data_IF_410227622620
#
_entry.id   IF_410227622620
#
_cell.length_a   1.000
_cell.length_b   1.000
_cell.length_c   1.000
_cell.angle_alpha   90.00
_cell.angle_beta   90.00
_cell.angle_gamma   90.00
#
_symmetry.space_group_name_H-M   'P 1'
#
loop_
_entity.id
_entity.type
_entity.pdbx_description
1 polymer ?
#
# COMPACT_ATOMS: atom_id res chain seq x y z
N UNK A 1 -9.08 0.75 -13.78
CA UNK A 1 -9.25 0.53 -12.60
C UNK A 1 -8.28 2.36 -11.95
N UNK A 2 -8.78 2.77 -11.30
CA UNK A 2 -8.05 3.96 -10.45
C UNK A 2 -7.85 3.34 -9.03
N UNK A 3 -6.24 4.49 -8.51
CA UNK A 3 -5.99 4.04 -6.73
C UNK A 3 -5.49 5.37 -6.69
N UNK A 4 -5.59 5.47 -5.94
CA UNK A 4 -4.51 6.98 -4.47
C UNK A 4 -3.84 6.17 -3.67
N UNK A 5 -2.70 6.46 -3.32
CA UNK A 5 -2.03 5.95 -2.31
C UNK A 5 -1.34 7.55 -1.49
N UNK A 6 -1.49 7.24 -0.15
CA UNK A 6 -1.37 8.37 0.64
C UNK A 6 0.14 7.69 1.36
N UNK A 7 1.37 8.43 1.85
CA UNK A 7 2.13 7.59 2.87
C UNK A 7 3.04 9.00 3.49
N UNK A 8 2.64 8.62 5.08
CA UNK A 8 3.78 9.68 6.30
C UNK A 8 4.82 8.13 6.54
N UNK A 9 5.64 8.12 5.74
CA UNK A 9 6.93 7.49 6.46
C UNK A 9 7.63 7.86 7.81
N UNK A 10 7.28 9.60 8.84
CA UNK A 10 7.07 9.36 9.37
C UNK A 10 6.71 8.89 10.66
N UNK A 11 5.44 8.90 10.66
CA UNK A 11 4.37 8.61 10.98
C UNK A 11 3.96 7.52 10.75
N UNK A 12 4.64 6.78 10.43
CA UNK A 12 4.15 4.86 9.57
C UNK A 12 2.78 5.17 9.20
N UNK A 13 1.97 5.94 8.53
CA UNK A 13 0.77 5.70 8.10
C UNK A 13 0.74 5.58 6.75
N UNK A 14 -0.17 4.75 6.04
CA UNK A 14 -0.39 4.11 4.74
C UNK A 14 -1.90 4.24 4.58
N UNK A 15 -2.23 5.45 3.36
CA UNK A 15 -3.49 4.92 3.00
C UNK A 15 -3.43 4.64 1.69
N UNK A 16 -4.27 3.42 1.01
CA UNK A 16 -4.22 3.32 -0.12
C UNK A 16 -6.06 2.84 -0.56
N UNK A 17 -6.62 3.51 -1.80
CA UNK A 17 -7.29 3.39 -2.36
C UNK A 17 -7.56 2.10 -3.81
N UNK A 18 -8.08 2.02 -3.98
CA UNK A 18 -8.11 1.32 -5.27
C UNK A 18 -9.86 1.44 -5.79
N UNK A 19 -10.60 1.34 -7.15
CA UNK A 19 -11.81 1.33 -7.69
C UNK A 19 -11.56 1.13 -8.92
N UNK A 20 -12.50 -0.17 -9.14
CA UNK A 20 -12.71 -0.33 -10.42
C UNK A 20 -13.96 -0.19 -10.76
N UNK A 21 -14.67 -0.07 -12.05
CA UNK A 21 -15.90 -0.43 -12.49
C UNK A 21 -16.17 -1.24 -14.00
N UNK A 22 -17.15 -1.65 -14.33
CA UNK A 22 -17.30 -2.62 -15.03
C UNK A 22 -16.66 -3.70 -14.78
N UNK A 23 -16.34 -4.19 -13.84
CA UNK A 23 -15.67 -5.67 -13.16
C UNK A 23 -16.54 -6.70 -13.89
N UNK A 24 -17.57 -6.74 -14.10
CA UNK A 24 -18.50 -8.19 -14.49
C UNK A 24 -19.99 -7.48 -14.58
N UNK A 25 -21.23 -8.42 -15.69
CA UNK A 25 -22.11 -8.16 -15.59
C UNK A 25 -23.25 -8.23 -13.94
N UNK A 26 -22.45 -8.90 -13.18
CA UNK A 26 -23.13 -8.96 -11.60
C UNK A 26 -22.15 -8.10 -10.64
N UNK A 27 -20.93 -7.54 -11.17
CA UNK A 27 -20.54 -6.38 -10.74
C UNK A 27 -20.29 -5.05 -11.15
N UNK A 28 -20.77 -3.88 -10.95
CA UNK A 28 -20.55 -3.06 -11.91
C UNK A 28 -19.79 -2.08 -11.36
N UNK A 29 -18.72 -2.29 -9.88
CA UNK A 29 -17.79 -1.54 -9.48
C UNK A 29 -17.61 -2.37 -7.83
N UNK A 30 -16.09 -2.03 -7.63
CA UNK A 30 -15.40 -2.66 -6.70
C UNK A 30 -14.65 -1.31 -6.16
N UNK A 31 -14.71 -0.86 -4.94
CA UNK A 31 -13.70 0.43 -4.29
C UNK A 31 -13.27 -0.78 -2.79
N UNK A 32 -12.11 -0.97 -2.70
CA UNK A 32 -10.91 -1.45 -2.29
C UNK A 32 -10.57 0.29 -1.05
N UNK A 33 -10.52 0.26 0.24
CA UNK A 33 -9.97 1.09 0.98
C UNK A 33 -8.76 0.20 1.83
N UNK A 34 -7.69 0.71 2.26
CA UNK A 34 -7.06 0.43 3.20
C UNK A 34 -6.18 1.38 4.00
N UNK A 35 -6.08 1.24 5.12
CA UNK A 35 -5.39 2.37 5.90
C UNK A 35 -4.71 1.38 6.75
N UNK A 36 -3.26 1.97 6.73
CA UNK A 36 -2.20 1.51 8.38
C UNK A 36 -2.24 2.44 9.00
N UNK A 37 -2.30 2.16 10.06
CA UNK A 37 -1.67 3.51 11.47
C UNK A 37 -0.63 2.57 12.18
N UNK A 38 0.41 3.36 11.88
CA UNK A 38 1.70 2.87 12.73
C UNK A 38 1.88 2.95 13.96
N UNK A 39 0.70 4.10 14.44
CA UNK A 39 0.70 4.25 16.17
C UNK A 39 0.20 3.26 16.48
N UNK A 40 -1.57 3.03 15.87
CA UNK A 40 -1.85 1.67 16.58
C UNK A 40 -1.52 0.37 16.63
N UNK A 41 -0.50 0.02 15.24
CA UNK A 41 -0.30 -1.22 14.39
C UNK A 41 -1.22 -1.93 14.06
N UNK A 42 -2.10 -1.03 13.59
CA UNK A 42 -3.44 -1.90 13.00
C UNK A 42 -3.60 -1.46 11.65
N UNK A 43 -3.87 -2.65 10.93
CA UNK A 43 -3.85 -2.23 9.51
C UNK A 43 -5.65 -2.34 8.93
N UNK A 44 -6.63 -1.29 8.75
CA UNK A 44 -7.95 -1.54 8.87
C UNK A 44 -8.02 -1.75 6.91
N UNK A 45 -8.82 -2.71 6.32
CA UNK A 45 -9.12 -3.03 5.16
C UNK A 45 -10.77 -2.65 4.93
N UNK A 46 -11.60 -1.87 4.02
CA UNK A 46 -13.01 -1.98 3.47
C UNK A 46 -12.98 -2.40 2.46
N UNK A 47 -13.90 -3.08 1.91
CA UNK A 47 -14.67 -3.17 0.75
C UNK A 47 -15.69 -3.05 0.51
N UNK A 48 -16.12 -2.73 -0.45
CA UNK A 48 -17.67 -2.38 -1.12
C UNK A 48 -17.54 -3.26 -2.50
N UNK A 49 -19.11 -3.49 -2.47
CA UNK A 49 -19.51 -4.22 -3.86
C UNK A 49 -20.86 -3.85 -4.04
N UNK A 50 -21.42 -2.77 -4.64
CA UNK A 50 -23.05 -2.48 -4.47
C UNK A 50 -23.45 -2.00 -3.20
N UNK A 51 -24.11 -2.70 -2.58
CA UNK A 51 -24.60 -2.41 -1.42
C UNK A 51 -24.07 -3.49 -0.19
N UNK A 52 -23.12 -4.49 -0.58
CA UNK A 52 -22.49 -5.66 -0.01
C UNK A 52 -21.13 -4.28 0.21
N UNK A 53 -20.55 -4.58 1.98
CA UNK A 53 -19.86 -4.14 2.39
C UNK A 53 -19.23 -5.41 3.63
N UNK A 54 -17.71 -5.11 3.21
CA UNK A 54 -16.83 -5.68 4.12
C UNK A 54 -15.85 -5.12 4.70
N UNK A 55 -15.44 -5.01 6.12
CA UNK A 55 -14.43 -4.72 6.85
C UNK A 55 -13.74 -5.63 7.38
N UNK A 56 -11.93 -5.70 7.63
CA UNK A 56 -11.17 -6.26 8.22
C UNK A 56 -10.29 -5.18 8.92
N UNK A 57 -9.73 -5.76 9.96
CA UNK A 57 -8.76 -5.04 11.11
C UNK A 57 -8.18 -6.21 11.88
N UNK A 58 -6.74 -5.69 11.55
CA UNK A 58 -5.79 -6.91 12.04
C UNK A 58 -4.46 -5.84 12.79
N UNK A 59 -4.16 -6.55 14.06
CA UNK A 59 -2.90 -5.83 14.47
C UNK A 59 -1.83 -6.45 14.23
N UNK A 60 -0.61 -5.93 13.26
CA UNK A 60 0.77 -6.51 12.70
C UNK A 60 1.25 -7.04 14.41
N UNK A 61 1.97 -7.59 14.31
CA UNK A 61 2.78 -8.65 15.21
C UNK A 61 3.77 -7.53 15.12
N UNK A 62 4.63 -7.27 15.59
CA UNK A 62 6.38 -6.84 15.94
C UNK A 62 6.42 -5.61 15.48
N UNK A 63 5.18 -4.73 15.19
CA UNK A 63 4.96 -3.04 14.95
C UNK A 63 4.17 -2.87 16.15
N UNK A 64 4.96 -2.82 17.25
CA UNK A 64 4.04 -2.29 18.41
C UNK A 64 3.95 -1.03 18.93
N UNK A 65 2.58 -0.19 19.21
CA UNK A 65 2.21 1.12 19.77
C UNK A 65 3.26 1.40 20.36
N UNK A 66 4.03 0.99 20.92
CA UNK A 66 5.05 1.35 21.91
C UNK A 66 6.96 1.34 21.79
N UNK A 67 6.80 0.98 19.99
CA UNK A 67 8.02 0.94 19.35
C UNK A 67 7.81 2.69 18.30
N UNK A 68 6.65 3.43 18.67
CA UNK A 68 7.22 4.49 18.01
C UNK A 68 8.13 5.59 18.49
N UNK A 69 9.05 5.01 18.68
CA UNK A 69 10.25 5.60 19.12
C UNK A 69 11.70 5.43 18.43
N UNK A 70 11.41 3.91 16.96
CA UNK A 70 12.65 3.88 16.55
C UNK A 70 12.92 4.43 15.41
N UNK A 71 13.34 5.51 15.39
CA UNK A 71 13.53 6.45 14.22
C UNK A 71 12.33 6.35 12.71
N UNK A 72 12.12 7.44 12.11
CA UNK A 72 11.33 7.97 11.38
C UNK A 72 11.68 6.85 9.71
N UNK A 73 11.02 5.77 9.33
CA UNK A 73 11.46 5.45 8.10
C UNK A 73 12.20 5.77 7.03
N UNK A 74 13.09 4.93 6.87
CA UNK A 74 13.97 6.03 5.53
C UNK A 74 12.70 5.72 4.18
N UNK A 75 13.04 6.88 3.04
CA UNK A 75 12.31 6.62 1.83
C UNK A 75 12.80 5.41 1.29
N UNK A 76 12.00 4.01 0.79
CA UNK A 76 12.34 2.68 0.28
C UNK A 76 13.39 3.34 -0.60
N UNK A 77 12.91 4.04 -1.89
CA UNK A 77 13.14 4.12 -2.82
C UNK A 77 14.71 5.14 -2.71
N UNK A 78 15.62 5.55 -1.89
CA UNK A 78 16.74 5.58 -1.31
C UNK A 78 17.42 4.82 -1.19
N UNK A 79 17.03 3.05 -1.28
CA UNK A 79 17.68 2.17 -1.31
C UNK A 79 17.87 1.31 -2.10
N UNK A 80 16.87 1.59 -3.14
CA UNK A 80 16.74 0.74 -4.70
C UNK A 80 18.28 0.84 -5.16
N UNK A 81 18.44 -0.03 -6.02
CA UNK A 81 19.50 -0.45 -7.04
C UNK A 81 19.39 0.27 -8.27
N UNK A 82 20.01 0.95 -8.70
CA UNK A 82 20.23 1.55 -10.07
C UNK A 82 19.90 0.13 -11.16
N UNK A 83 19.30 0.99 -12.00
CA UNK A 83 19.01 -0.41 -13.27
C UNK A 83 19.80 0.40 -14.88
N UNK A 84 20.25 -0.69 -16.28
CA UNK A 84 20.43 0.17 -16.97
C UNK A 84 19.31 0.80 -17.52
N UNK A 85 17.84 0.75 -17.31
CA UNK A 85 17.36 1.93 -17.76
C UNK A 85 17.19 3.30 -16.91
N UNK A 86 17.08 4.61 -17.88
CA UNK A 86 17.70 6.10 -17.18
C UNK A 86 16.34 5.82 -16.63
N UNK A 87 16.47 6.53 -15.67
CA UNK A 87 15.95 6.80 -14.40
C UNK A 87 15.27 6.01 -13.55
N UNK A 88 15.35 4.51 -13.78
CA UNK A 88 14.93 3.34 -13.17
C UNK A 88 15.67 3.15 -12.19
N UNK A 89 14.86 2.46 -11.27
CA UNK A 89 15.73 2.11 -10.04
C UNK A 89 14.41 0.56 -9.48
N UNK A 90 15.81 -0.29 -9.08
CA UNK A 90 15.29 -2.00 -8.66
C UNK A 90 15.25 -2.05 -6.98
N UNK A 91 14.21 -2.16 -6.44
CA UNK A 91 13.49 -2.65 -5.01
C UNK A 91 13.49 -3.88 -5.42
N UNK A 92 14.51 -4.81 -4.31
CA UNK A 92 13.94 -6.40 -4.19
C UNK A 92 12.96 -6.22 -2.88
N UNK A 93 11.68 -7.34 -3.26
CA UNK A 93 10.94 -7.54 -2.20
C UNK A 93 10.99 -9.11 -1.68
N UNK A 94 10.65 -9.26 -0.67
CA UNK A 94 10.46 -11.06 -0.15
C UNK A 94 11.77 -11.73 -0.26
N UNK A 95 12.85 -11.02 -0.37
CA UNK A 95 14.27 -11.28 0.19
C UNK A 95 14.94 -11.91 -1.42
N UNK A 96 14.21 -11.39 -2.27
CA UNK A 96 14.75 -11.27 -3.77
C UNK A 96 14.09 -11.86 -4.73
N UNK A 97 12.99 -12.42 -4.16
CA UNK A 97 11.90 -13.41 -5.17
C UNK A 97 11.10 -12.39 -5.76
N UNK A 98 10.61 -11.02 -5.43
CA UNK A 98 9.61 -10.25 -6.39
C UNK A 98 10.76 -8.93 -6.05
N UNK A 99 10.90 -8.11 -7.81
CA UNK A 99 11.32 -7.04 -7.45
C UNK A 99 10.05 -5.69 -8.33
N UNK A 100 10.67 -4.47 -7.52
CA UNK A 100 9.48 -3.39 -8.15
C UNK A 100 10.61 -2.82 -9.43
N UNK A 101 10.15 -2.05 -10.14
CA UNK A 101 10.81 -1.53 -11.12
C UNK A 101 10.00 0.13 -10.58
N UNK A 102 10.68 0.96 -10.13
CA UNK A 102 10.47 2.32 -9.74
C UNK A 102 11.21 3.26 -10.82
N UNK A 103 9.79 3.63 -11.43
CA UNK A 103 10.23 4.72 -12.61
C UNK A 103 10.28 6.26 -12.08
N UNK A 104 11.28 7.32 -12.32
CA UNK A 104 11.37 8.40 -11.85
C UNK A 104 11.02 9.65 -12.83
N UNK A 105 10.90 10.84 -13.16
CA UNK A 105 10.92 12.15 -13.78
C UNK A 105 12.93 12.41 -13.53
N UNK A 106 13.29 12.77 -15.32
CA UNK A 106 14.38 13.01 -15.37
C UNK A 106 15.20 13.36 -14.74
N UNK A 107 14.94 14.96 -13.04
CA UNK A 107 15.23 15.09 -11.91
C UNK A 107 15.22 13.99 -10.66
N UNK A 108 14.43 13.08 -11.23
CA UNK A 108 14.51 12.53 -9.86
C UNK A 108 13.66 12.67 -8.95
N UNK A 109 12.35 13.70 -9.11
CA UNK A 109 11.69 14.15 -7.86
C UNK A 109 10.45 13.78 -7.80
N UNK A 110 10.15 13.25 -8.80
CA UNK A 110 8.60 13.29 -9.40
C UNK A 110 8.47 11.54 -9.62
N UNK A 111 8.25 10.42 -9.14
CA UNK A 111 7.61 9.29 -9.39
C UNK A 111 6.61 9.14 -10.49
N UNK A 112 6.91 8.50 -11.14
CA UNK A 112 6.53 8.29 -12.61
C UNK A 112 5.40 6.74 -12.84
N UNK A 113 6.19 6.09 -12.44
CA UNK A 113 6.00 4.39 -12.46
C UNK A 113 6.38 3.28 -11.59
N UNK A 114 5.79 2.63 -11.48
CA UNK A 114 6.24 1.25 -10.06
C UNK A 114 5.36 0.28 -11.66
N UNK A 115 6.91 -0.95 -11.37
CA UNK A 115 6.49 -2.67 -12.56
C UNK A 115 6.40 -3.25 -11.33
N UNK A 116 5.99 -4.47 -10.52
CA UNK A 116 6.16 -5.22 -10.01
C UNK A 116 6.14 -6.71 -10.83
N UNK A 117 7.43 -7.04 -10.37
CA UNK A 117 7.38 -8.49 -11.56
C UNK A 117 7.77 -9.51 -10.29
N UNK A 118 6.51 -10.66 -9.96
CA UNK A 118 6.82 -12.11 -9.88
C UNK A 118 6.99 -12.75 -10.72
N UNK A 119 8.62 -13.42 -10.83
CA UNK A 119 8.90 -14.61 -11.87
C UNK A 119 7.76 -15.74 -11.46
N UNK A 120 7.88 -16.21 -10.49
CA UNK A 120 7.12 -17.28 -9.28
C UNK A 120 5.73 -17.96 -10.29
N UNK A 121 5.25 -16.56 -10.02
CA UNK A 121 3.96 -16.36 -10.19
C UNK A 121 3.61 -16.22 -11.84
N UNK A 122 4.59 -15.78 -12.62
CA UNK A 122 4.71 -15.51 -13.97
C UNK A 122 3.85 -13.76 -14.31
N UNK A 123 3.81 -13.08 -13.47
CA UNK A 123 2.99 -11.85 -13.34
C UNK A 123 3.78 -10.93 -13.29
N UNK A 124 3.20 -9.52 -13.92
CA UNK A 124 3.55 -8.05 -13.84
C UNK A 124 2.86 -7.72 -13.80
N UNK A 125 2.97 -6.15 -12.60
CA UNK A 125 2.04 -5.32 -12.44
C UNK A 125 2.74 -3.97 -13.05
N UNK A 126 1.64 -3.77 -14.00
CA UNK A 126 2.17 -1.82 -14.07
C UNK A 126 1.67 -0.91 -13.23
N UNK A 127 2.05 0.11 -12.98
CA UNK A 127 1.20 1.22 -12.03
C UNK A 127 1.82 2.45 -12.71
N UNK A 128 0.93 2.75 -13.44
CA UNK A 128 1.38 4.73 -13.87
C UNK A 128 0.69 5.53 -13.35
N UNK A 129 1.77 6.14 -12.69
CA UNK A 129 1.10 7.46 -11.54
C UNK A 129 1.35 8.72 -12.09
N UNK A 130 -0.22 9.20 -12.10
CA UNK A 130 -0.61 10.41 -12.98
C UNK A 130 -0.51 12.29 -12.63
N UNK A 131 -0.54 11.43 -10.97
CA UNK A 131 -0.52 13.29 -10.55
C UNK A 131 0.74 12.43 -9.03
N UNK A 132 1.82 13.29 -8.80
CA UNK A 132 2.66 13.61 -7.49
C UNK A 132 2.45 14.56 -6.67
N UNK A 133 2.51 14.69 -5.25
CA UNK A 133 2.76 15.59 -4.59
C UNK A 133 3.18 15.02 -2.88
N UNK A 134 3.55 16.23 -2.63
CA UNK A 134 5.00 15.61 -1.51
C UNK A 134 4.42 16.87 -0.49
N UNK A 135 3.43 17.01 -0.60
CA UNK A 135 2.96 18.21 0.35
C UNK A 135 2.73 17.66 1.65
N UNK A 136 2.54 18.03 2.36
CA UNK A 136 2.27 17.37 3.98
C UNK A 136 0.74 17.29 3.71
N UNK A 137 0.65 15.95 4.61
CA UNK A 137 -0.65 15.01 4.33
C UNK A 137 -1.54 16.07 5.77
N UNK A 138 -3.04 16.06 5.18
CA UNK A 138 -3.79 15.93 6.96
C UNK A 138 -3.93 14.84 7.68
N UNK A 139 -3.97 14.68 8.84
CA UNK A 139 -3.71 13.49 9.52
C UNK A 139 -5.27 12.85 9.03
N UNK A 140 -6.33 13.63 9.13
CA UNK A 140 -7.73 13.20 8.10
C UNK A 140 -7.92 12.52 6.98
N UNK A 141 -6.67 12.55 6.12
CA UNK A 141 -6.21 11.57 5.01
C UNK A 141 -6.06 10.43 5.60
N UNK A 142 -6.16 9.76 7.22
CA UNK A 142 -5.56 8.61 7.18
C UNK A 142 -7.01 8.29 8.49
N UNK A 143 -7.60 8.98 9.17
CA UNK A 143 -8.35 8.73 10.28
C UNK A 143 -10.02 7.58 9.71
N UNK A 144 -10.27 7.65 8.45
CA UNK A 144 -11.19 6.87 8.13
C UNK A 144 -11.42 5.75 7.82
N UNK A 145 -10.33 4.97 8.38
CA UNK A 145 -10.39 3.63 8.47
C UNK A 145 -11.41 3.14 10.36
N UNK A 146 -10.72 3.76 11.07
CA UNK A 146 -11.60 4.12 12.70
C UNK A 146 -12.73 4.61 12.80
N UNK A 147 -13.61 5.47 12.14
CA UNK A 147 -15.08 5.87 12.30
C UNK A 147 -15.91 4.89 11.67
N UNK A 148 -16.21 3.92 11.22
CA UNK A 148 -16.66 3.36 10.50
C UNK A 148 -17.15 2.27 11.57
N UNK A 149 -18.67 2.34 12.40
CA UNK A 149 -18.89 1.80 13.71
C UNK A 149 -18.97 0.20 13.51
N UNK A 150 -19.38 0.06 12.05
CA UNK A 150 -19.46 -1.50 10.83
C UNK A 150 -18.27 -2.30 11.26
N UNK A 151 -16.65 -1.78 11.27
CA UNK A 151 -15.54 -2.02 11.50
C UNK A 151 -14.82 -2.28 12.65
N UNK A 152 -15.58 -2.39 14.01
CA UNK A 152 -15.09 -2.80 15.05
C UNK A 152 -14.98 -4.24 15.57
N UNK A 153 -16.33 -4.86 15.46
CA UNK A 153 -16.10 -6.00 15.42
C UNK A 153 -15.27 -7.41 14.19
N UNK A 154 -14.43 -7.49 14.18
CA UNK A 154 -13.88 -8.71 12.88
C UNK A 154 -13.24 -9.74 12.86
N UNK A 155 -13.86 -10.76 12.53
CA UNK A 155 -12.50 -11.72 12.58
C UNK A 155 -11.60 -12.08 11.85
N UNK A 156 -11.16 -12.53 12.87
CA UNK A 156 -9.39 -13.35 13.16
C UNK A 156 -9.59 -13.83 11.77
N UNK A 157 -8.64 -13.68 10.26
CA UNK A 157 -8.42 -14.41 9.57
C UNK A 157 -7.21 -15.47 10.03
N UNK A 158 -7.76 -16.56 11.07
CA UNK A 158 -6.61 -17.44 11.21
C UNK A 158 -6.27 -18.13 10.11
N UNK A 159 -5.11 -17.67 9.27
CA UNK A 159 -4.46 -18.16 8.21
C UNK A 159 -4.93 -17.91 7.06
N UNK A 160 -4.47 -17.62 5.84
CA UNK A 160 -4.50 -18.14 4.42
C UNK A 160 -5.14 -16.99 3.78
N UNK A 161 -5.15 -15.86 3.71
CA UNK A 161 -4.92 -15.09 2.13
C UNK A 161 -4.56 -13.60 2.04
N UNK A 162 -3.45 -13.70 2.11
CA UNK A 162 -2.79 -12.24 1.92
C UNK A 162 -3.36 -10.92 1.03
N UNK A 163 -4.72 -10.16 1.26
CA UNK A 163 -4.84 -9.52 0.28
C UNK A 163 -3.79 -9.00 -0.88
N UNK A 164 -3.95 -9.14 -2.11
CA UNK A 164 -3.04 -8.38 -3.60
C UNK A 164 -2.66 -7.23 -3.28
N UNK A 165 -3.45 -6.26 -2.33
CA UNK A 165 -3.05 -5.41 -2.09
C UNK A 165 -1.38 -4.81 -1.28
N UNK A 166 -1.52 -6.07 -0.59
CA UNK A 166 -0.28 -5.84 0.27
C UNK A 166 0.96 -5.68 0.00
N UNK A 167 1.00 -5.66 -1.75
CA UNK A 167 2.44 -5.17 -1.88
C UNK A 167 3.01 -4.26 -2.10
N UNK A 168 1.79 -2.90 -2.09
CA UNK A 168 2.39 -1.56 -1.95
C UNK A 168 2.72 -1.14 -1.12
N UNK A 169 2.00 -2.20 0.19
CA UNK A 169 1.79 -2.10 1.43
C UNK A 169 4.03 -2.51 1.84
N UNK A 170 4.05 -3.61 0.94
CA UNK A 170 5.59 -3.83 1.43
C UNK A 170 6.76 -2.98 0.72
N UNK A 171 6.15 -2.30 -0.56
CA UNK A 171 6.81 -1.22 -1.18
C UNK A 171 7.12 -0.14 -0.15
N UNK A 172 6.17 0.57 -0.30
CA UNK A 172 6.65 1.81 0.53
C UNK A 172 6.41 1.59 2.27
N UNK A 173 6.66 0.50 2.58
CA UNK A 173 6.82 0.02 4.11
C UNK A 173 7.72 -1.47 4.33
N UNK A 174 8.65 -1.74 4.01
CA UNK A 174 9.34 -2.62 3.83
C UNK A 174 9.69 -3.40 5.31
N UNK A 175 10.06 -2.55 5.67
CA UNK A 175 10.43 -2.95 7.51
C UNK A 175 9.21 -3.10 8.14
N UNK A 176 8.20 -3.62 7.93
CA UNK A 176 7.24 -4.44 8.88
C UNK A 176 7.01 -5.76 8.31
N UNK A 177 7.89 -6.30 7.56
CA UNK A 177 7.89 -7.66 6.96
C UNK A 177 9.37 -8.74 6.90
#
# INVERSE_FOLDING_TARGET
SRGEVRVDLRKRLLYLQSEAHNVSAGVPGVRTRIVYRGDTGRLHARTEIGDFHQCWSVKLRGVGAGQAGSSPLRNPFLGAMPTKVKHARQLLLDGGTRSVGVFASDDQTVLRGLEVRDPRRRRVVEVTVKDWSTEVLPSSAFDRGEDAPACRDLSLLDRSQQPPTMDLLQVFMPALF
#
